data_IF_921385239347
#
_entry.id   IF_921385239347
#
_cell.length_a   1.000
_cell.length_b   1.000
_cell.length_c   1.000
_cell.angle_alpha   90.00
_cell.angle_beta   90.00
_cell.angle_gamma   90.00
#
_symmetry.space_group_name_H-M   'P 1'
#
loop_
_entity.id
_entity.type
_entity.pdbx_description
1 polymer ?
#
# COMPACT_ATOMS: atom_id res chain seq x y z
N UNK A 1 15.49 -8.72 8.67
CA UNK A 1 14.87 -7.51 9.40
C UNK A 1 14.18 -6.28 8.04
N UNK A 2 15.15 -6.11 6.90
CA UNK A 2 14.60 -5.14 6.15
C UNK A 2 13.61 -5.42 5.30
N UNK A 3 13.10 -6.70 5.03
CA UNK A 3 12.59 -7.49 3.93
C UNK A 3 11.26 -7.04 4.31
N UNK A 4 11.28 -7.32 5.89
CA UNK A 4 9.52 -7.54 6.41
C UNK A 4 9.53 -5.53 6.82
N UNK A 5 10.36 -5.30 7.34
CA UNK A 5 9.83 -3.28 7.03
C UNK A 5 9.21 -2.93 5.94
N UNK A 6 10.10 -3.42 4.58
CA UNK A 6 9.93 -3.06 3.17
C UNK A 6 8.17 -3.38 2.56
N UNK A 7 8.06 -4.40 2.93
CA UNK A 7 6.81 -5.77 3.24
C UNK A 7 5.46 -4.69 3.90
N UNK A 8 6.07 -4.42 5.11
CA UNK A 8 4.95 -3.28 5.88
C UNK A 8 4.54 -2.51 5.40
N UNK A 9 5.76 -1.60 4.71
CA UNK A 9 5.73 -0.25 4.37
C UNK A 9 4.79 -0.51 3.05
N UNK A 10 5.18 -1.38 2.09
CA UNK A 10 4.18 -1.75 0.99
C UNK A 10 3.08 -1.60 1.11
N UNK A 11 2.82 -2.91 2.20
CA UNK A 11 1.36 -3.30 2.38
C UNK A 11 0.46 -1.87 2.93
N UNK A 12 1.25 -1.32 3.83
CA UNK A 12 0.15 -0.30 4.43
C UNK A 12 0.11 1.24 3.25
N UNK A 13 0.56 1.31 2.41
CA UNK A 13 0.66 2.03 0.93
C UNK A 13 -0.42 1.66 0.32
N UNK A 14 -0.34 0.61 0.24
CA UNK A 14 -1.61 -0.34 -0.89
C UNK A 14 -2.58 -0.12 -0.09
N UNK A 15 -2.76 -0.18 1.02
CA UNK A 15 -4.62 -0.12 2.24
C UNK A 15 -4.76 0.82 2.14
N UNK A 16 -3.99 2.00 2.13
CA UNK A 16 -4.50 3.43 2.47
C UNK A 16 -4.92 4.15 1.12
N UNK A 17 -4.88 3.32 0.16
CA UNK A 17 -5.20 3.87 -1.12
C UNK A 17 -4.56 5.28 -2.18
N UNK A 18 -3.80 5.84 -0.90
CA UNK A 18 -3.76 7.39 -1.59
C UNK A 18 -2.95 7.09 -2.08
N UNK A 19 -1.77 6.30 -2.49
CA UNK A 19 -0.58 5.90 -3.41
C UNK A 19 -1.11 4.63 -3.76
N UNK A 20 -1.73 4.15 -4.29
CA UNK A 20 -2.33 2.55 -4.35
C UNK A 20 -1.40 1.77 -5.75
N UNK A 21 -1.21 3.22 -6.63
CA UNK A 21 -0.66 2.42 -7.80
C UNK A 21 0.51 2.31 -7.39
N UNK A 22 1.75 2.84 -6.78
CA UNK A 22 2.63 3.31 -6.42
C UNK A 22 3.06 1.79 -5.67
N UNK A 23 2.39 1.81 -4.22
CA UNK A 23 2.12 0.44 -3.76
C UNK A 23 1.84 -0.69 -5.02
N UNK A 24 1.01 -0.90 -5.47
CA UNK A 24 0.70 -2.03 -6.19
C UNK A 24 2.05 -2.65 -7.11
N UNK A 25 3.03 -1.30 -8.05
CA UNK A 25 3.99 -1.32 -8.32
C UNK A 25 5.24 -1.76 -7.98
N UNK A 26 5.33 -1.25 -6.62
CA UNK A 26 6.36 -2.09 -6.03
C UNK A 26 6.20 -3.22 -5.26
N UNK A 27 5.05 -3.69 -5.05
CA UNK A 27 4.16 -5.22 -4.78
C UNK A 27 5.02 -6.20 -5.77
N UNK A 28 4.27 -5.82 -6.91
CA UNK A 28 5.13 -6.92 -7.73
C UNK A 28 6.81 -7.90 -7.62
N UNK A 29 7.64 -6.52 -7.77
CA UNK A 29 8.79 -7.49 -7.49
C UNK A 29 9.12 -7.79 -6.45
N UNK A 30 8.33 -7.30 -5.09
CA UNK A 30 8.40 -7.86 -3.45
C UNK A 30 7.60 -9.58 -3.64
N UNK A 31 6.54 -9.68 -4.41
CA UNK A 31 6.13 -11.23 -4.36
C UNK A 31 6.49 -11.77 -5.30
N UNK A 32 7.47 -11.65 -6.05
CA UNK A 32 8.06 -12.35 -7.31
C UNK A 32 9.20 -13.13 -6.45
N UNK A 33 9.98 -11.71 -5.66
CA UNK A 33 11.01 -12.13 -5.19
C UNK A 33 10.66 -13.34 -3.77
N UNK A 34 9.50 -13.06 -2.91
CA UNK A 34 9.48 -13.96 -2.14
C UNK A 34 9.21 -15.73 -2.62
N UNK A 35 8.31 -15.44 -4.00
CA UNK A 35 8.10 -16.68 -4.51
C UNK A 35 9.33 -17.30 -5.17
N UNK A 36 10.26 -16.90 -5.60
CA UNK A 36 11.36 -16.94 -5.93
C UNK A 36 11.96 -17.82 -4.48
N UNK A 37 11.97 -17.15 -3.42
CA UNK A 37 12.84 -17.78 -2.15
C UNK A 37 11.58 -18.77 -1.93
N UNK A 38 10.43 -18.97 -1.47
CA UNK A 38 9.74 -20.11 -1.25
C UNK A 38 9.66 -21.18 -2.28
N UNK A 39 10.34 -21.15 -3.60
CA UNK A 39 10.50 -22.37 -4.32
C UNK A 39 12.02 -23.20 -4.03
N UNK A 40 12.90 -22.04 -4.52
CA UNK A 40 14.75 -22.09 -4.09
C UNK A 40 14.36 -22.98 -2.46
N UNK A 41 13.54 -22.44 -1.09
CA UNK A 41 13.81 -23.54 -0.51
C UNK A 41 12.62 -25.07 0.05
N UNK A 42 12.44 -25.24 -1.02
CA UNK A 42 11.18 -26.49 -1.57
C UNK A 42 10.36 -26.52 -0.51
N UNK A 43 9.55 -25.13 -0.27
CA UNK A 43 8.10 -25.20 0.67
C UNK A 43 7.25 -25.60 -0.03
N UNK A 44 6.59 -26.81 0.76
CA UNK A 44 5.47 -27.37 -0.07
C UNK A 44 4.20 -26.41 0.62
N UNK A 45 2.91 -26.13 -0.24
CA UNK A 45 1.95 -25.20 0.01
C UNK A 45 2.47 -23.81 -0.03
N UNK A 46 3.05 -23.11 0.77
CA UNK A 46 3.55 -21.47 0.62
C UNK A 46 3.45 -21.20 -0.71
N UNK A 47 4.14 -21.62 -2.19
CA UNK A 47 4.28 -21.09 -3.01
C UNK A 47 3.12 -20.88 -3.66
N UNK A 48 2.45 -21.76 -3.82
CA UNK A 48 0.84 -21.62 -4.43
C UNK A 48 -0.35 -20.28 -4.12
N UNK A 49 0.15 -20.36 -2.37
CA UNK A 49 -0.57 -18.88 -1.87
C UNK A 49 -0.09 -17.45 -2.72
N UNK A 50 1.26 -18.07 -2.41
CA UNK A 50 2.21 -16.45 -2.97
C UNK A 50 1.63 -16.30 -4.28
N UNK A 51 1.88 -16.96 -5.24
CA UNK A 51 1.36 -17.34 -6.87
C UNK A 51 0.22 -16.63 -6.77
N UNK A 52 -0.95 -17.12 -6.03
CA UNK A 52 -2.76 -16.71 -5.82
C UNK A 52 -2.36 -14.97 -5.92
N UNK A 53 -1.45 -14.55 -4.57
CA UNK A 53 -1.14 -13.01 -4.41
C UNK A 53 -0.31 -12.10 -5.24
N UNK A 54 0.09 -13.09 -5.81
CA UNK A 54 0.82 -12.51 -7.29
C UNK A 54 0.03 -12.13 -8.82
N UNK A 55 -0.76 -12.92 -8.36
CA UNK A 55 -2.40 -12.80 -9.52
C UNK A 55 -3.09 -11.74 -9.26
N UNK A 56 -3.35 -11.65 -7.58
CA UNK A 56 -4.72 -10.96 -7.36
C UNK A 56 -3.56 -9.24 -7.56
N UNK A 57 -2.35 -8.96 -7.02
CA UNK A 57 -1.47 -7.85 -7.25
C UNK A 57 -1.27 -7.64 -9.13
N UNK A 58 -1.60 -8.91 -9.74
CA UNK A 58 -1.39 -8.04 -11.30
C UNK A 58 -2.82 -8.06 -11.76
N UNK A 59 -3.51 -8.68 -11.26
CA UNK A 59 -5.27 -8.01 -11.83
C UNK A 59 -5.32 -6.54 -10.98
N UNK A 60 -5.28 -5.93 -10.20
CA UNK A 60 -5.40 -4.50 -9.40
C UNK A 60 -4.41 -3.78 -10.41
N UNK A 61 -3.32 -4.32 -10.58
CA UNK A 61 -2.34 -3.62 -11.48
C UNK A 61 -3.05 -3.31 -13.23
N UNK A 62 -3.38 -4.56 -13.73
CA UNK A 62 -4.39 -4.38 -14.67
C UNK A 62 -5.54 -3.61 -15.00
N UNK A 63 -6.27 -3.41 -13.55
CA UNK A 63 -7.42 -2.57 -13.84
C UNK A 63 -7.31 -0.90 -13.67
N UNK A 64 -5.68 -0.91 -12.60
CA UNK A 64 -5.06 0.65 -12.77
C UNK A 64 -4.16 0.99 -14.02
N UNK A 65 -4.25 -0.10 -15.26
CA UNK A 65 -3.62 0.12 -15.81
C UNK A 65 -3.50 1.57 -16.74
N UNK A 66 -5.01 2.16 -16.58
CA UNK A 66 -5.19 3.43 -17.14
C UNK A 66 -4.32 4.72 -16.43
N UNK A 67 -4.10 4.77 -15.41
CA UNK A 67 -2.88 5.38 -14.79
C UNK A 67 -1.18 5.33 -14.96
N UNK A 68 -0.91 3.85 -15.63
CA UNK A 68 0.39 3.62 -16.44
C UNK A 68 0.41 3.94 -17.78
N UNK A 69 -0.64 4.57 -18.32
CA UNK A 69 -0.51 4.98 -19.46
C UNK A 69 0.31 6.12 -19.92
N UNK A 70 0.47 6.49 -19.23
CA UNK A 70 1.54 7.76 -19.45
C UNK A 70 2.93 7.57 -19.79
N UNK A 71 3.46 5.89 -19.03
CA UNK A 71 4.92 5.60 -19.06
C UNK A 71 4.91 4.73 -20.84
N UNK A 72 3.27 4.07 -21.19
CA UNK A 72 3.51 4.14 -22.37
C UNK A 72 3.36 5.51 -23.61
N UNK A 73 3.81 6.48 -23.08
CA UNK A 73 3.61 7.54 -24.24
C UNK A 73 2.26 8.20 -24.48
N UNK A 74 0.90 7.81 -23.63
CA UNK A 74 0.01 8.36 -23.53
C UNK A 74 -0.14 9.71 -22.87
N UNK A 75 -1.42 10.34 -23.37
CA UNK A 75 -1.39 12.19 -22.53
C UNK A 75 -2.04 11.29 -21.10
N UNK A 76 -1.20 11.91 -19.89
CA UNK A 76 -1.99 11.92 -18.58
C UNK A 76 -3.03 12.78 -18.47
N UNK A 77 -3.80 11.64 -17.68
CA UNK A 77 -5.26 11.72 -17.40
C UNK A 77 -4.97 12.85 -16.34
N UNK A 78 -5.42 14.27 -16.42
CA UNK A 78 -5.31 14.76 -15.41
C UNK A 78 -6.11 14.66 -14.02
N UNK A 79 -5.07 14.10 -13.15
CA UNK A 79 -5.59 13.69 -11.77
C UNK A 79 -4.86 15.37 -10.94
N UNK A 80 -6.34 15.36 -9.91
CA UNK A 80 -5.57 16.07 -9.06
C UNK A 80 -4.18 16.30 -8.28
N UNK A 81 -2.95 17.00 -7.51
CA UNK A 81 -2.03 16.70 -7.41
C UNK A 81 -2.37 16.36 -5.86
N UNK A 82 -1.90 15.93 -5.48
CA UNK A 82 -1.96 15.52 -3.74
C UNK A 82 -1.58 16.95 -2.58
N UNK A 83 -2.53 16.86 -2.39
CA UNK A 83 -2.55 18.34 -1.38
C UNK A 83 -1.09 17.62 -0.05
N UNK A 84 -0.05 18.85 0.05
CA UNK A 84 0.82 18.81 1.29
C UNK A 84 0.45 17.99 2.52
N UNK A 85 -0.88 18.85 2.88
CA UNK A 85 -1.88 18.29 4.17
C UNK A 85 -1.90 16.84 4.66
N UNK A 86 -2.41 16.06 3.29
CA UNK A 86 -2.68 15.17 2.83
C UNK A 86 -1.95 13.81 2.88
N UNK A 87 -0.65 14.17 3.07
CA UNK A 87 0.44 13.52 2.59
C UNK A 87 1.38 13.73 3.80
N UNK A 88 0.97 15.05 4.56
CA UNK A 88 1.20 14.85 6.28
C UNK A 88 0.18 13.72 6.97
N UNK A 89 -0.88 14.21 7.07
CA UNK A 89 -1.34 12.98 7.61
C UNK A 89 -1.01 11.98 7.38
N UNK A 90 -1.18 11.46 6.27
CA UNK A 90 -0.72 9.97 6.01
C UNK A 90 0.66 9.48 6.24
N UNK A 91 1.55 10.62 6.46
CA UNK A 91 3.56 10.01 6.81
C UNK A 91 2.36 9.89 8.36
N UNK A 92 2.03 11.08 9.07
CA UNK A 92 1.90 10.79 10.39
C UNK A 92 0.92 9.44 11.10
N UNK A 93 0.35 8.90 9.78
CA UNK A 93 -0.49 7.56 10.44
C UNK A 93 0.58 6.59 10.10
N UNK A 94 1.76 6.76 8.93
CA UNK A 94 2.77 5.82 9.04
C UNK A 94 4.17 5.93 9.89
N UNK A 95 4.02 6.62 10.84
CA UNK A 95 4.83 6.91 12.08
C UNK A 95 3.98 6.15 13.00
N UNK A 96 2.87 6.25 13.40
CA UNK A 96 1.76 5.28 14.22
C UNK A 96 2.34 4.42 14.36
N UNK A 97 1.77 3.79 12.80
CA UNK A 97 2.00 2.43 12.48
C UNK A 97 3.32 1.75 12.91
N UNK A 98 4.39 2.69 12.20
CA UNK A 98 5.85 2.00 12.55
C UNK A 98 5.57 1.80 14.28
N UNK A 99 5.31 2.57 14.75
CA UNK A 99 5.85 2.76 15.92
C UNK A 99 4.66 1.14 17.12
N UNK A 100 3.73 0.72 16.56
CA UNK A 100 3.06 -0.48 16.99
C UNK A 100 3.97 -2.07 17.15
N UNK A 101 4.97 -1.62 15.71
CA UNK A 101 5.72 -2.85 16.34
C UNK A 101 6.81 -2.98 17.09
N UNK A 102 7.62 -1.70 17.85
CA UNK A 102 8.35 -1.72 18.99
C UNK A 102 7.60 -2.10 20.21
N UNK A 103 6.03 -1.09 20.04
CA UNK A 103 5.44 -1.39 21.43
C UNK A 103 4.79 -2.69 21.81
N UNK A 104 4.46 -3.42 20.36
CA UNK A 104 4.30 -4.73 20.71
C UNK A 104 4.84 -5.89 21.57
N UNK A 105 6.36 -5.17 21.49
CA UNK A 105 7.00 -6.28 22.49
C UNK A 105 6.77 -5.80 23.89
N UNK A 106 6.26 -5.58 24.42
CA UNK A 106 5.94 -4.84 25.70
C UNK A 106 4.05 -5.06 26.00
N UNK A 107 3.45 -5.16 25.08
CA UNK A 107 2.12 -5.35 25.61
C UNK A 107 1.59 -5.92 23.86
N UNK A 108 0.90 -7.05 23.71
CA UNK A 108 0.33 -6.84 22.19
C UNK A 108 -0.82 -6.45 21.91
N UNK A 109 -1.39 -6.64 22.99
CA UNK A 109 -2.98 -5.53 22.66
C UNK A 109 -2.82 -4.10 22.23
N UNK A 110 -1.68 -3.09 22.86
CA UNK A 110 -1.50 -2.30 22.76
C UNK A 110 -0.76 -1.52 20.96
N UNK A 111 0.19 -2.53 21.05
CA UNK A 111 0.82 -3.01 19.87
C UNK A 111 -0.33 -2.96 18.41
N UNK A 112 -1.66 -4.01 18.77
CA UNK A 112 -2.39 -3.90 17.63
C UNK A 112 -3.20 -2.88 17.25
N UNK A 113 -3.63 -2.13 18.37
CA UNK A 113 -4.34 -0.91 19.02
C UNK A 113 -3.82 0.24 18.26
N UNK A 114 -2.53 0.41 18.24
CA UNK A 114 -1.39 1.46 17.30
C UNK A 114 -1.88 1.24 16.23
N UNK A 115 -1.48 0.11 15.79
CA UNK A 115 -1.63 -0.07 14.18
C UNK A 115 -2.93 -0.10 13.73
N UNK A 116 -3.81 -0.50 14.63
CA UNK A 116 -5.13 0.09 13.61
C UNK A 116 -5.40 1.35 13.58
N UNK A 117 -4.73 1.91 14.80
CA UNK A 117 -5.22 3.62 14.64
C UNK A 117 -4.52 4.08 13.47
N UNK A 118 -3.10 4.00 13.29
CA UNK A 118 -2.08 4.41 12.03
C UNK A 118 -3.29 4.04 10.63
N UNK A 119 -3.66 2.74 10.93
CA UNK A 119 -4.80 2.37 9.66
C UNK A 119 -5.39 3.32 9.46
N UNK A 120 -6.19 3.32 10.91
CA UNK A 120 -7.74 4.68 9.70
C UNK A 120 -6.97 5.91 9.72
N UNK A 121 -5.69 6.31 10.51
CA UNK A 121 -5.39 7.60 9.43
C UNK A 121 -4.89 7.80 8.73
N UNK A 122 -4.41 6.71 8.37
CA UNK A 122 -4.09 6.57 6.72
C UNK A 122 -5.32 6.66 5.70
N UNK A 123 -6.43 6.05 6.10
CA UNK A 123 -7.68 5.61 5.97
C UNK A 123 -8.51 7.35 5.58
N UNK A 124 -8.73 7.75 6.68
CA UNK A 124 -9.04 9.44 6.44
C UNK A 124 -8.54 10.02 5.44
N UNK A 125 -6.97 9.89 5.36
CA UNK A 125 -6.28 11.05 4.57
C UNK A 125 -7.21 10.57 3.18
N UNK A 126 -7.45 9.58 2.91
CA UNK A 126 -7.55 9.11 1.12
C UNK A 126 -9.13 9.88 1.56
N UNK A 127 -9.84 9.38 2.54
CA UNK A 127 -10.96 9.64 2.61
C UNK A 127 -11.18 11.09 2.16
N UNK A 128 -10.91 12.31 3.15
CA UNK A 128 -10.35 13.31 2.90
C UNK A 128 -10.14 14.28 1.55
N UNK A 129 -9.15 13.70 0.82
CA UNK A 129 -8.61 13.62 -0.65
C UNK A 129 -9.94 12.78 -1.60
N UNK A 130 -10.93 12.21 -1.36
CA UNK A 130 -11.55 12.29 -1.93
C UNK A 130 -12.98 12.57 -2.25
N UNK A 131 -13.22 13.46 -1.02
CA UNK A 131 -14.22 13.74 -0.36
C UNK A 131 -13.69 15.37 -1.35
N UNK A 132 -12.84 16.14 -1.43
CA UNK A 132 -12.25 17.06 -2.13
C UNK A 132 -11.95 17.06 -3.51
N UNK A 133 -11.73 15.71 -4.57
CA UNK A 133 -11.97 15.36 -5.19
C UNK A 133 -13.61 15.38 -5.87
N UNK A 134 -14.23 14.65 -5.57
CA UNK A 134 -15.68 14.98 -5.57
C UNK A 134 -16.37 16.56 -5.30
N UNK A 135 -15.98 17.32 -4.33
CA UNK A 135 -16.76 18.37 -4.63
C UNK A 135 -16.29 19.43 -5.28
N UNK A 136 -14.91 18.81 -6.03
CA UNK A 136 -14.60 19.80 -7.43
C UNK A 136 -15.59 19.64 -9.00
N UNK A 137 -16.61 18.63 -8.57
CA UNK A 137 -17.21 18.23 -9.68
C UNK A 137 -18.69 18.74 -10.07
N UNK A 138 -18.87 20.07 -9.36
CA UNK A 138 -20.35 21.17 -9.54
C UNK A 138 -19.79 22.04 -10.60
N UNK A 139 -20.71 21.97 -11.89
CA UNK A 139 -20.17 22.92 -12.48
C UNK A 139 -20.71 24.13 -12.20
#
# INVERSE_FOLDING_TARGET
HFIAWSQALIGYTLFTLLLRSLGAVLLVPLVVNILMVTISLDWRGTPYVVAGFLVMTGLILLIDRKRFAPLLGRPYPHGRPIAWRELLVWTAGLCVFAMGAPVSHVSLPLGYGLSAAGIALGLLAWWRHRRVTSAGTNP
#
